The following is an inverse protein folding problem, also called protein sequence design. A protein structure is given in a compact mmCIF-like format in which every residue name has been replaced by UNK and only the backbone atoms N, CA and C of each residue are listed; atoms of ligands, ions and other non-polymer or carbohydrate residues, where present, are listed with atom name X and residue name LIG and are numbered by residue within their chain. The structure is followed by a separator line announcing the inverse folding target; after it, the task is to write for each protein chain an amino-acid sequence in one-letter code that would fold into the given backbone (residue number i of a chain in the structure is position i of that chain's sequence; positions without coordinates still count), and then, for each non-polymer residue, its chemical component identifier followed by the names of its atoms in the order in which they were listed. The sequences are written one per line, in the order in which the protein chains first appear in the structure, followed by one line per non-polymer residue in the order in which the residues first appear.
data_IF_334051062605
#
_entry.id   IF_334051062605
#
_cell.length_a   1.000
_cell.length_b   1.000
_cell.length_c   1.000
_cell.angle_alpha   90.00
_cell.angle_beta   90.00
_cell.angle_gamma   90.00
#
_symmetry.space_group_name_H-M   'P 1'
#
loop_
_entity.id
_entity.type
_entity.pdbx_description
1 polymer ?
#
# COMPACT_ATOMS: atom_id res chain seq x y z
N UNK A 1 25.09 -38.61 -50.61
CA UNK A 1 24.47 -37.21 -50.89
C UNK A 1 23.45 -36.87 -49.56
N UNK A 2 24.09 -36.23 -48.64
CA UNK A 2 23.12 -35.83 -47.55
C UNK A 2 23.36 -35.00 -46.48
N UNK A 3 23.51 -33.57 -46.65
CA UNK A 3 23.79 -32.34 -45.95
C UNK A 3 23.74 -32.71 -44.91
N UNK A 4 24.40 -32.73 -43.65
CA UNK A 4 24.15 -31.69 -42.30
C UNK A 4 24.17 -30.52 -42.33
N UNK A 5 23.15 -29.72 -42.37
CA UNK A 5 23.47 -28.16 -42.57
C UNK A 5 23.53 -28.31 -40.57
N UNK A 6 24.25 -27.61 -40.40
CA UNK A 6 24.58 -27.07 -38.42
C UNK A 6 23.29 -25.29 -39.10
N UNK A 7 22.61 -25.27 -37.74
CA UNK A 7 21.97 -24.28 -37.70
C UNK A 7 22.73 -23.03 -36.99
N UNK A 8 22.79 -21.85 -37.66
CA UNK A 8 23.73 -20.72 -36.80
C UNK A 8 22.79 -20.65 -35.13
N UNK A 9 23.40 -20.57 -33.90
CA UNK A 9 23.07 -19.73 -33.09
C UNK A 9 22.57 -18.33 -33.13
N UNK A 10 21.15 -18.08 -32.86
CA UNK A 10 20.89 -16.77 -32.91
C UNK A 10 21.27 -16.34 -31.25
N UNK A 11 21.96 -14.94 -31.69
CA UNK A 11 22.42 -13.88 -30.15
C UNK A 11 21.17 -13.47 -29.84
N UNK A 12 20.86 -13.98 -28.57
CA UNK A 12 19.93 -13.16 -27.69
C UNK A 12 20.07 -11.35 -27.75
N UNK A 13 19.69 -10.47 -28.48
CA UNK A 13 19.53 -9.23 -28.16
C UNK A 13 19.21 -8.80 -27.10
N UNK A 14 19.80 -8.55 -25.94
CA UNK A 14 19.06 -7.84 -24.87
C UNK A 14 17.72 -6.58 -25.31
N UNK A 15 16.47 -6.81 -24.92
CA UNK A 15 15.42 -5.82 -25.05
C UNK A 15 15.95 -4.40 -24.63
N UNK A 16 16.37 -3.21 -25.02
CA UNK A 16 16.20 -2.29 -24.44
C UNK A 16 15.28 -1.68 -23.51
N UNK A 17 15.08 -1.20 -22.38
CA UNK A 17 13.71 -0.97 -21.60
C UNK A 17 13.17 -0.26 -22.67
N UNK A 18 11.88 -0.30 -22.87
CA UNK A 18 10.46 0.60 -23.39
C UNK A 18 10.10 1.96 -23.01
N UNK A 19 11.12 2.95 -23.54
CA UNK A 19 10.67 4.30 -22.96
C UNK A 19 9.55 4.48 -22.44
N UNK A 20 9.15 4.63 -21.38
CA UNK A 20 7.47 4.95 -20.84
C UNK A 20 6.64 6.28 -20.91
N UNK A 21 5.84 5.72 -22.03
CA UNK A 21 5.00 7.25 -22.49
C UNK A 21 3.89 7.91 -21.70
N UNK A 22 3.96 7.87 -20.50
CA UNK A 22 3.24 8.36 -20.17
C UNK A 22 3.50 9.69 -19.30
N UNK A 23 2.87 10.65 -19.16
CA UNK A 23 2.88 11.89 -19.18
C UNK A 23 3.70 11.98 -18.00
N UNK A 24 4.50 12.62 -18.04
CA UNK A 24 5.47 13.12 -17.00
C UNK A 24 5.10 14.44 -15.89
N UNK A 25 5.17 14.53 -14.74
CA UNK A 25 5.06 15.47 -14.32
C UNK A 25 6.17 16.95 -13.93
N UNK A 26 7.27 16.32 -14.70
CA UNK A 26 8.28 17.18 -14.56
C UNK A 26 8.02 18.34 -14.98
N UNK A 27 7.52 19.12 -15.41
CA UNK A 27 7.10 20.23 -16.39
C UNK A 27 5.75 20.89 -15.62
N UNK A 28 5.58 20.37 -15.07
CA UNK A 28 4.36 20.97 -14.40
C UNK A 28 4.19 21.75 -13.25
N UNK A 29 3.76 23.00 -13.54
CA UNK A 29 3.87 24.37 -12.39
C UNK A 29 3.37 23.73 -10.93
N UNK A 30 1.98 23.49 -10.98
CA UNK A 30 1.56 23.08 -9.64
C UNK A 30 2.03 22.04 -8.93
N UNK A 31 2.43 21.00 -9.65
CA UNK A 31 3.31 19.76 -9.05
C UNK A 31 4.85 20.41 -8.76
N UNK A 32 5.70 21.29 -9.32
CA UNK A 32 6.51 22.02 -8.73
C UNK A 32 6.54 22.50 -7.39
N UNK A 33 5.18 23.49 -7.48
CA UNK A 33 5.01 24.37 -6.11
C UNK A 33 4.88 23.70 -5.21
N UNK A 34 3.81 22.10 -5.44
CA UNK A 34 3.65 21.19 -4.08
C UNK A 34 4.91 20.51 -3.92
N UNK A 35 5.42 20.55 -4.29
CA UNK A 35 7.12 19.68 -4.35
C UNK A 35 8.03 20.04 -3.20
N UNK A 36 8.26 21.67 -3.95
CA UNK A 36 8.37 22.85 -2.98
C UNK A 36 8.01 22.80 -1.38
N UNK A 37 6.73 23.54 -1.52
CA UNK A 37 6.17 23.59 -0.34
C UNK A 37 6.41 22.13 0.37
N UNK A 38 5.94 21.25 0.14
CA UNK A 38 6.78 20.26 0.79
C UNK A 38 8.28 20.25 1.35
N UNK A 39 9.03 20.41 0.66
CA UNK A 39 10.42 20.45 1.10
C UNK A 39 10.37 21.40 2.04
N UNK A 40 10.19 22.93 1.73
CA UNK A 40 9.88 23.68 3.00
C UNK A 40 9.75 23.46 4.20
N UNK A 41 8.19 22.98 4.07
CA UNK A 41 7.24 23.01 5.81
C UNK A 41 8.11 22.00 6.36
N UNK A 42 9.09 21.08 5.53
CA UNK A 42 9.55 19.85 6.42
C UNK A 42 11.27 19.50 6.59
N UNK A 43 11.75 20.90 5.61
CA UNK A 43 13.45 21.13 5.57
C UNK A 43 13.95 20.39 4.84
N UNK A 44 13.19 19.13 3.99
CA UNK A 44 13.80 18.50 3.23
C UNK A 44 15.17 18.68 1.99
N UNK A 45 15.57 18.48 1.26
CA UNK A 45 16.84 19.25 0.07
C UNK A 45 15.46 18.62 -1.10
N UNK A 46 14.89 20.17 -1.36
CA UNK A 46 14.36 20.47 -2.60
C UNK A 46 14.64 19.84 -3.84
N UNK A 47 16.10 20.05 -3.90
CA UNK A 47 16.15 19.39 -5.62
C UNK A 47 16.17 17.71 -5.23
N UNK A 48 16.26 17.21 -4.10
CA UNK A 48 15.75 15.69 -3.94
C UNK A 48 14.31 15.50 -3.88
N UNK A 49 13.29 16.49 -3.23
CA UNK A 49 11.66 15.95 -3.41
C UNK A 49 11.06 16.08 -5.16
N UNK A 50 12.27 17.69 -5.42
CA UNK A 50 11.66 17.93 -6.89
C UNK A 50 11.84 16.24 -7.88
N UNK A 51 13.29 15.79 -7.70
CA UNK A 51 13.47 14.93 -8.80
C UNK A 51 12.50 13.89 -8.44
N UNK A 52 12.17 13.63 -7.53
CA UNK A 52 10.96 12.92 -7.21
C UNK A 52 9.94 12.90 -7.69
N UNK A 53 9.02 14.31 -7.21
CA UNK A 53 8.02 14.44 -8.48
C UNK A 53 8.04 14.49 -9.86
N UNK A 54 9.46 14.76 -10.46
CA UNK A 54 9.62 14.74 -11.69
C UNK A 54 9.60 13.48 -11.99
N UNK A 55 10.01 12.40 -11.38
CA UNK A 55 9.90 10.48 -11.61
C UNK A 55 8.39 10.07 -11.60
N UNK A 56 7.50 10.58 -10.95
CA UNK A 56 6.14 10.44 -10.74
C UNK A 56 5.33 10.57 -12.53
N UNK A 57 4.28 9.68 -12.71
CA UNK A 57 4.07 9.46 -13.86
C UNK A 57 2.75 9.48 -13.70
N UNK A 58 1.69 10.30 -14.89
CA UNK A 58 0.20 10.11 -14.76
C UNK A 58 -0.37 8.60 -14.92
N UNK A 59 -1.47 7.87 -14.27
CA UNK A 59 -2.14 6.86 -14.50
C UNK A 59 -3.49 6.80 -15.02
N UNK A 60 -3.93 7.09 -16.04
CA UNK A 60 -5.21 7.09 -16.41
C UNK A 60 -5.81 6.05 -15.80
N UNK A 61 -5.16 4.80 -15.96
CA UNK A 61 -6.35 3.69 -15.43
C UNK A 61 -6.67 4.29 -13.96
N UNK A 62 -6.06 4.38 -13.20
CA UNK A 62 -6.23 4.90 -11.74
C UNK A 62 -7.43 5.96 -11.53
N UNK A 63 -7.54 7.11 -12.26
CA UNK A 63 -8.66 7.95 -12.67
C UNK A 63 -10.42 7.24 -13.03
N UNK A 64 -9.68 6.28 -14.29
CA UNK A 64 -11.21 5.57 -14.38
C UNK A 64 -11.60 4.34 -13.47
N UNK A 65 -10.86 3.89 -12.69
CA UNK A 65 -11.51 3.04 -11.57
C UNK A 65 -11.68 4.16 -10.16
N UNK A 66 -11.14 5.07 -10.12
CA UNK A 66 -11.99 6.05 -8.95
C UNK A 66 -13.42 5.87 -9.42
N UNK A 67 -13.54 6.33 -10.74
CA UNK A 67 -14.83 6.89 -11.43
C UNK A 67 -15.77 5.92 -11.56
N UNK A 68 -15.27 4.53 -11.46
CA UNK A 68 -16.29 3.40 -11.92
C UNK A 68 -17.92 4.02 -10.45
N UNK A 69 -18.98 3.57 -11.42
CA UNK A 69 -20.05 4.05 -10.69
C UNK A 69 -20.08 2.53 -9.52
N UNK A 70 -20.71 3.40 -8.34
CA UNK A 70 -21.67 2.31 -7.38
C UNK A 70 -22.34 1.49 -7.96
N UNK A 71 -22.01 0.39 -8.15
CA UNK A 71 -23.40 -0.85 -8.83
C UNK A 71 -23.90 -1.28 -7.69
N UNK A 72 -25.16 -1.03 -7.51
CA UNK A 72 -25.78 -2.00 -6.12
C UNK A 72 -24.80 -2.98 -5.54
N UNK A 73 -24.74 -3.35 -4.41
CA UNK A 73 -23.91 -3.77 -3.30
C UNK A 73 -24.56 -4.51 -3.82
N UNK A 74 -23.75 -5.76 -3.80
CA UNK A 74 -23.65 -7.54 -3.63
C UNK A 74 -24.43 -7.15 -2.00
N UNK A 75 -25.48 -8.61 -2.31
CA UNK A 75 -25.88 -9.20 -1.04
C UNK A 75 -25.22 -9.85 -0.37
N UNK A 76 -24.97 -10.23 0.91
CA UNK A 76 -24.42 -10.51 1.88
C UNK A 76 -24.01 -11.89 1.17
N UNK A 77 -25.20 -12.59 1.27
CA UNK A 77 -24.25 -14.13 0.31
C UNK A 77 -23.80 -14.13 -1.08
N UNK A 78 -23.71 -13.00 -1.85
CA UNK A 78 -22.76 -13.29 -2.93
C UNK A 78 -21.33 -12.65 -2.29
N UNK A 79 -21.55 -11.38 -1.36
CA UNK A 79 -20.04 -11.01 -1.28
C UNK A 79 -18.67 -12.01 0.00
N UNK A 80 -19.90 -12.22 0.78
CA UNK A 80 -19.46 -13.12 2.02
C UNK A 80 -18.14 -14.45 1.41
N UNK A 81 -18.77 -14.87 0.74
CA UNK A 81 -17.92 -16.25 -0.17
C UNK A 81 -16.43 -15.32 -0.74
N UNK A 82 -16.52 -14.77 -1.05
CA UNK A 82 -15.75 -13.99 -1.86
C UNK A 82 -14.12 -13.63 -0.48
N UNK A 83 -14.38 -13.87 0.69
CA UNK A 83 -13.62 -14.15 1.80
C UNK A 83 -13.76 -14.95 2.90
N UNK A 84 -14.67 -15.72 2.67
CA UNK A 84 -14.67 -16.97 3.59
C UNK A 84 -14.90 -18.06 2.89
N UNK A 85 -13.69 -18.19 1.59
CA UNK A 85 -13.16 -19.76 0.97
C UNK A 85 -12.18 -20.43 2.15
N UNK A 86 -12.21 -21.46 1.63
CA UNK A 86 -11.05 -22.50 2.47
C UNK A 86 -10.03 -21.78 2.25
N UNK A 87 -9.52 -21.86 1.07
CA UNK A 87 -7.79 -21.08 0.78
C UNK A 87 -7.39 -19.79 1.66
N UNK A 88 -8.88 -19.19 2.29
CA UNK A 88 -7.98 -17.51 3.01
C UNK A 88 -8.28 -18.40 4.05
N UNK A 89 -9.35 -18.88 4.87
CA UNK A 89 -9.36 -19.76 5.94
C UNK A 89 -7.93 -20.22 6.40
N UNK A 90 -7.56 -21.14 5.52
CA UNK A 90 -6.52 -21.90 5.57
C UNK A 90 -4.76 -21.69 5.86
N UNK A 91 -4.83 -20.56 5.43
CA UNK A 91 -3.82 -19.24 4.82
C UNK A 91 -4.06 -18.23 6.24
N UNK A 92 -5.03 -17.76 6.94
CA UNK A 92 -5.15 -17.17 8.67
C UNK A 92 -4.78 -18.28 9.19
N UNK A 93 -5.46 -19.56 8.98
CA UNK A 93 -4.54 -20.79 9.89
C UNK A 93 -3.05 -20.56 10.57
N UNK A 94 -2.53 -20.64 8.73
CA UNK A 94 -0.80 -21.15 8.40
C UNK A 94 -0.20 -19.56 9.18
N UNK A 95 -0.67 -18.45 8.62
CA UNK A 95 -0.24 -16.79 9.27
C UNK A 95 -0.19 -16.57 10.60
N UNK A 96 -1.35 -17.05 11.29
CA UNK A 96 -1.96 -16.89 13.08
C UNK A 96 -0.50 -18.31 13.58
N UNK A 97 -0.54 -19.62 13.26
CA UNK A 97 0.47 -20.22 13.57
C UNK A 97 1.96 -20.06 13.54
N UNK A 98 2.43 -19.07 12.62
CA UNK A 98 3.62 -18.61 12.12
C UNK A 98 4.20 -17.21 13.27
N UNK A 99 2.97 -16.62 13.41
CA UNK A 99 2.83 -15.27 14.23
C UNK A 99 2.36 -15.58 15.42
N UNK A 100 2.36 -16.52 15.83
CA UNK A 100 1.35 -16.83 17.49
C UNK A 100 1.91 -16.14 18.24
N UNK A 101 3.17 -15.83 18.63
CA UNK A 101 3.51 -14.96 19.93
C UNK A 101 3.27 -13.92 19.82
N UNK A 102 3.47 -13.05 18.35
CA UNK A 102 3.62 -11.68 18.07
C UNK A 102 2.24 -11.03 18.00
N UNK A 103 1.01 -12.30 17.45
CA UNK A 103 -0.39 -12.04 17.53
C UNK A 103 -1.04 -11.76 19.74
N UNK A 104 -0.80 -12.86 20.17
CA UNK A 104 -0.63 -12.71 21.26
C UNK A 104 -0.36 -11.58 22.40
N UNK A 105 0.92 -11.41 21.78
CA UNK A 105 1.44 -9.62 21.91
C UNK A 105 0.82 -8.58 22.08
N UNK A 106 0.23 -8.64 20.72
CA UNK A 106 -0.23 -7.18 19.98
C UNK A 106 -1.77 -7.13 21.41
N UNK A 107 -2.86 -8.29 21.00
CA UNK A 107 -3.86 -8.61 21.69
C UNK A 107 -4.18 -8.08 23.43
N UNK A 108 -2.22 -8.54 24.00
CA UNK A 108 -2.48 -8.12 25.24
C UNK A 108 -2.02 -6.82 25.09
N UNK A 109 -1.50 -6.07 24.58
CA UNK A 109 -0.60 -4.62 24.56
C UNK A 109 -1.84 -3.80 23.96
N UNK A 110 -2.91 -4.12 23.04
CA UNK A 110 -4.03 -3.09 22.14
C UNK A 110 -5.44 -3.56 22.83
N UNK A 111 -5.47 -4.97 23.28
CA UNK A 111 -6.82 -5.22 23.69
C UNK A 111 -7.53 -5.39 22.18
N UNK A 112 -6.82 -5.81 21.41
CA UNK A 112 -7.61 -6.30 19.76
C UNK A 112 -7.17 -8.33 19.65
N UNK A 113 -8.50 -8.48 19.87
CA UNK A 113 -8.33 -10.19 19.52
C UNK A 113 -7.22 -10.92 18.35
N UNK A 114 -6.78 -11.32 18.23
CA UNK A 114 -5.60 -12.11 17.18
C UNK A 114 -6.63 -12.13 15.97
N UNK A 115 -7.84 -13.45 16.28
CA UNK A 115 -8.27 -13.64 15.06
C UNK A 115 -9.21 -12.22 13.93
N UNK A 116 -9.02 -10.83 14.80
CA UNK A 116 -9.90 -9.79 14.10
C UNK A 116 -8.28 -8.74 13.24
N UNK A 117 -7.09 -9.30 13.82
CA UNK A 117 -6.28 -8.65 12.92
C UNK A 117 -5.54 -9.60 11.80
N UNK A 118 -5.73 -11.07 12.31
CA UNK A 118 -5.81 -12.32 10.64
C UNK A 118 -6.57 -12.10 9.97
N UNK A 119 -8.28 -11.62 10.24
CA UNK A 119 -9.17 -11.37 9.57
C UNK A 119 -9.06 -10.45 8.60
N UNK A 120 -8.42 -9.02 9.15
CA UNK A 120 -8.19 -7.69 8.39
C UNK A 120 -6.97 -8.25 7.23
N UNK A 121 -5.88 -8.52 7.74
CA UNK A 121 -4.84 -8.88 6.76
C UNK A 121 -4.94 -10.52 5.91
N UNK A 122 -6.07 -11.06 6.24
CA UNK A 122 -6.89 -12.18 5.51
C UNK A 122 -7.69 -11.34 4.68
N UNK A 123 -8.39 -10.31 4.62
CA UNK A 123 -8.87 -9.77 3.94
C UNK A 123 -8.96 -8.90 2.92
N UNK A 124 -7.95 -7.70 3.35
CA UNK A 124 -6.77 -6.85 2.49
C UNK A 124 -6.07 -7.24 1.56
N UNK A 125 -5.25 -8.25 2.02
CA UNK A 125 -4.36 -8.52 1.02
C UNK A 125 -4.11 -10.18 0.57
N UNK A 126 -4.77 -10.91 1.53
CA UNK A 126 -4.49 -12.08 1.80
C UNK A 126 -3.13 -12.57 2.25
N UNK A 127 -2.90 -11.82 3.52
CA UNK A 127 -1.70 -11.96 4.08
C UNK A 127 -0.15 -11.60 3.51
N UNK A 128 -0.65 -10.48 2.36
CA UNK A 128 0.43 -10.16 1.78
C UNK A 128 0.84 -10.62 0.50
N UNK A 129 -0.25 -11.20 -0.02
CA UNK A 129 -0.38 -12.24 -1.32
C UNK A 129 -0.76 -10.94 -2.26
N UNK A 130 -1.50 -10.15 -2.24
CA UNK A 130 -2.21 -8.71 -3.09
C UNK A 130 -1.60 -7.75 -2.52
N UNK A 131 -0.82 -7.04 -2.24
CA UNK A 131 0.07 -6.33 -1.92
C UNK A 131 0.04 -4.79 -2.50
N UNK A 132 -0.58 -4.81 -3.95
CA UNK A 132 -0.98 -4.37 -5.27
C UNK A 132 0.20 -3.88 -6.05
N UNK A 133 0.26 -3.28 -6.77
CA UNK A 133 1.19 -3.39 -8.48
C UNK A 133 1.37 -1.51 -9.05
N UNK A 134 0.65 -0.86 -8.30
CA UNK A 134 1.43 0.64 -8.54
C UNK A 134 1.91 1.16 -7.72
N UNK A 135 3.03 2.09 -8.16
CA UNK A 135 4.30 2.74 -7.38
C UNK A 135 3.08 3.96 -6.87
N UNK A 136 3.10 3.86 -5.59
CA UNK A 136 2.77 4.59 -4.68
C UNK A 136 2.61 5.93 -5.03
N UNK A 137 3.84 6.70 -5.11
CA UNK A 137 4.06 7.77 -5.88
C UNK A 137 3.43 8.38 -7.13
N UNK A 138 3.05 7.16 -8.30
CA UNK A 138 2.26 7.41 -8.91
C UNK A 138 1.24 7.89 -8.90
N UNK A 139 0.31 6.62 -8.18
CA UNK A 139 -1.31 6.53 -7.85
C UNK A 139 -1.60 7.73 -6.69
N UNK A 140 -0.38 8.36 -6.29
CA UNK A 140 -1.30 9.44 -5.20
C UNK A 140 -0.88 10.54 -6.13
N UNK A 141 0.30 10.90 -7.16
CA UNK A 141 0.06 12.00 -7.55
C UNK A 141 -1.06 12.42 -8.86
N UNK A 142 -1.28 11.11 -9.12
CA UNK A 142 -2.29 11.21 -10.24
C UNK A 142 -3.57 11.72 -9.47
N UNK A 143 -4.29 10.83 -8.15
CA UNK A 143 -5.25 11.60 -7.63
C UNK A 143 -5.19 13.16 -6.82
N UNK A 144 -3.73 13.46 -7.02
CA UNK A 144 -3.36 15.00 -6.36
C UNK A 144 -3.89 15.76 -7.15
N UNK A 145 -3.25 15.35 -8.64
CA UNK A 145 -3.32 16.64 -9.47
C UNK A 145 -4.29 16.52 -10.82
N UNK A 146 -4.28 15.43 -11.41
CA UNK A 146 -5.44 15.17 -11.84
C UNK A 146 -7.04 14.40 -12.10
N UNK A 147 -7.13 14.34 -10.53
CA UNK A 147 -8.33 14.18 -9.87
C UNK A 147 -9.32 15.08 -8.86
N UNK A 148 -9.79 15.70 -9.57
CA UNK A 148 -10.51 17.22 -8.93
C UNK A 148 -11.33 16.95 -7.88
N UNK A 149 -11.90 15.81 -7.86
CA UNK A 149 -13.06 15.12 -6.86
C UNK A 149 -12.58 15.19 -5.34
N UNK A 150 -11.53 14.75 -5.40
CA UNK A 150 -10.59 14.41 -4.30
C UNK A 150 -9.54 15.14 -3.83
N UNK A 151 -9.07 15.61 -4.46
CA UNK A 151 -7.56 16.15 -4.87
C UNK A 151 -7.28 16.53 -3.39
N UNK A 152 -7.77 17.62 -2.24
CA UNK A 152 -6.98 17.97 -1.00
C UNK A 152 -6.84 16.97 -0.40
N UNK A 153 -7.63 15.54 -0.12
CA UNK A 153 -7.37 14.31 0.50
C UNK A 153 -6.31 13.96 -0.07
N UNK A 154 -6.11 13.85 -1.60
CA UNK A 154 -4.71 12.82 -1.93
C UNK A 154 -3.49 14.03 -2.18
N UNK A 155 -3.50 15.06 -2.32
CA UNK A 155 -2.63 15.79 -1.87
C UNK A 155 -1.77 15.80 -0.62
N UNK A 156 -2.79 15.51 0.59
CA UNK A 156 -2.69 15.60 2.38
C UNK A 156 -1.90 14.26 2.15
N UNK A 157 -2.17 13.01 1.35
CA UNK A 157 -1.54 11.59 1.86
C UNK A 157 -0.31 11.93 1.06
N UNK A 158 0.20 12.26 -0.18
CA UNK A 158 0.64 12.31 -1.22
C UNK A 158 2.22 13.27 0.12
N UNK A 159 1.75 14.17 0.31
CA UNK A 159 2.65 14.75 1.72
C UNK A 159 2.83 13.70 2.63
N UNK A 160 2.41 13.24 3.11
CA UNK A 160 2.46 12.16 4.08
C UNK A 160 3.46 11.04 3.37
N UNK A 161 3.03 10.41 2.26
CA UNK A 161 4.12 9.65 1.80
C UNK A 161 5.49 9.85 1.22
N UNK A 162 5.57 11.36 0.72
CA UNK A 162 6.98 11.76 0.98
C UNK A 162 7.96 12.10 2.03
N UNK A 163 6.78 12.16 3.28
CA UNK A 163 7.45 12.43 4.69
C UNK A 163 8.27 11.41 5.24
N UNK A 164 6.75 10.39 5.20
CA UNK A 164 7.25 8.52 5.16
C UNK A 164 8.16 8.48 4.98
N UNK A 165 9.06 8.67 3.25
CA UNK A 165 9.77 7.93 2.98
C UNK A 165 10.93 8.69 3.65
N UNK A 166 11.26 9.98 3.66
CA UNK A 166 12.41 10.55 4.66
C UNK A 166 12.61 9.75 5.87
N UNK A 167 11.36 9.67 6.67
CA UNK A 167 11.46 9.08 8.13
C UNK A 167 12.06 7.88 8.49
N UNK A 168 11.40 6.96 7.41
CA UNK A 168 11.64 5.67 7.29
C UNK A 168 12.76 5.27 6.11
N UNK A 169 13.59 6.24 5.79
CA UNK A 169 14.72 5.98 4.75
C UNK A 169 14.59 5.18 3.42
N UNK A 170 13.31 4.96 2.89
CA UNK A 170 13.24 4.64 1.32
C UNK A 170 13.06 5.64 0.62
N UNK A 171 13.35 5.21 -0.58
CA UNK A 171 12.87 5.98 -1.69
C UNK A 171 11.24 5.94 -2.13
N UNK A 172 10.72 7.13 -2.06
CA UNK A 172 9.65 6.92 -3.13
C UNK A 172 8.97 6.80 -4.09
N UNK A 173 9.87 6.37 -5.03
CA UNK A 173 10.04 5.52 -6.25
C UNK A 173 9.77 4.08 -6.27
N UNK A 174 9.96 3.73 -4.91
CA UNK A 174 10.23 2.44 -5.51
C UNK A 174 8.88 1.18 -4.60
N UNK A 175 8.14 2.15 -3.67
CA UNK A 175 7.54 1.75 -2.52
C UNK A 175 5.75 1.63 -3.95
N UNK A 176 5.42 -0.10 -3.71
CA UNK A 176 4.30 -0.39 -4.49
C UNK A 176 2.90 -0.46 -3.41
N UNK A 177 1.92 -0.22 -4.11
CA UNK A 177 0.37 -0.16 -3.21
C UNK A 177 -0.74 -0.13 -4.16
N UNK A 178 -1.66 0.11 -3.40
CA UNK A 178 -3.19 -0.49 -4.58
C UNK A 178 -3.16 1.13 -5.30
N UNK A 179 -4.41 1.05 -6.12
CA UNK A 179 -4.46 2.32 -6.81
C UNK A 179 -4.51 3.32 -6.16
N UNK A 180 -4.86 3.41 -5.11
CA UNK A 180 -5.51 4.34 -4.24
C UNK A 180 -4.34 4.97 -3.19
N UNK A 181 -3.22 4.20 -3.38
CA UNK A 181 -2.01 4.63 -2.72
C UNK A 181 -2.14 3.98 -1.04
N UNK A 182 -2.72 2.80 -0.54
CA UNK A 182 -2.71 2.15 0.43
C UNK A 182 -1.45 0.76 0.02
N UNK A 183 -1.01 0.78 1.42
CA UNK A 183 0.50 0.54 1.02
C UNK A 183 0.71 -0.86 2.61
N UNK A 184 0.98 -1.70 1.81
CA UNK A 184 1.57 -3.08 2.93
C UNK A 184 0.34 -3.60 2.83
N UNK A 185 1.10 -4.76 3.60
CA UNK A 185 0.21 -5.76 4.00
C UNK A 185 -1.43 -5.84 4.56
N UNK A 186 -1.42 -4.64 5.54
CA UNK A 186 -2.65 -3.79 5.85
C UNK A 186 -3.44 -2.48 5.33
N UNK A 187 -3.05 -2.50 3.53
CA UNK A 187 -3.45 -1.40 3.04
C UNK A 187 -3.41 -0.29 3.83
N UNK A 188 -2.60 0.36 4.77
CA UNK A 188 -2.86 1.45 4.91
C UNK A 188 -2.33 2.86 4.21
N UNK A 189 -2.93 3.43 4.18
CA UNK A 189 -2.75 5.15 3.40
C UNK A 189 -1.65 5.88 4.33
N UNK A 190 -0.81 7.04 3.70
CA UNK A 190 0.39 7.45 4.26
C UNK A 190 -0.06 8.03 5.34
N UNK A 191 -0.61 8.80 5.70
CA UNK A 191 -1.47 9.33 6.69
C UNK A 191 -2.06 8.96 7.85
N UNK A 192 -2.80 7.14 7.31
CA UNK A 192 -2.38 6.22 8.17
C UNK A 192 -1.31 5.59 9.00
N UNK A 193 -0.52 5.28 7.97
CA UNK A 193 1.15 4.93 8.54
C UNK A 193 1.67 5.62 9.45
N UNK A 194 1.45 7.13 8.90
CA UNK A 194 2.41 8.03 10.22
C UNK A 194 1.50 8.38 11.23
N UNK A 195 0.62 8.09 11.47
CA UNK A 195 -0.38 8.12 12.96
C UNK A 195 -0.02 7.09 13.79
N UNK A 196 -0.32 5.55 12.71
CA UNK A 196 -0.87 3.93 14.19
C UNK A 196 0.17 3.23 13.48
N UNK A 197 1.09 3.56 12.46
CA UNK A 197 2.23 2.49 12.61
C UNK A 197 2.95 2.23 13.55
N UNK A 198 3.49 1.34 13.76
CA UNK A 198 4.18 0.66 15.34
C UNK A 198 5.32 0.19 14.99
N UNK A 199 6.56 0.59 15.41
CA UNK A 199 7.75 -0.48 15.28
C UNK A 199 7.47 -1.43 16.15
N UNK A 200 7.01 -2.81 16.06
CA UNK A 200 6.63 -3.84 16.78
C UNK A 200 7.75 -4.90 17.11
N UNK A 201 8.71 -5.16 16.12
CA UNK A 201 9.79 -6.16 16.09
C UNK A 201 11.08 -4.97 16.91
N UNK A 202 10.89 -3.48 17.27
CA UNK A 202 11.77 -3.18 18.14
C UNK A 202 13.14 -2.64 17.66
N UNK A 203 13.28 -2.74 16.20
CA UNK A 203 14.27 -2.56 15.37
C UNK A 203 14.52 -1.35 14.53
N UNK A 204 13.84 -0.40 15.31
CA UNK A 204 13.89 1.18 14.66
C UNK A 204 13.70 1.61 13.69
N UNK A 205 12.80 0.54 13.07
CA UNK A 205 12.44 1.00 11.62
C UNK A 205 10.34 0.63 11.86
N UNK A 206 9.36 0.82 10.71
CA UNK A 206 8.55 -0.46 9.93
C UNK A 206 7.95 -0.24 9.06
N UNK A 207 8.04 -1.66 9.35
CA UNK A 207 7.81 -2.37 7.37
C UNK A 207 6.58 -3.22 7.42
N UNK A 208 5.82 -2.14 7.23
CA UNK A 208 4.34 -3.09 7.07
C UNK A 208 4.79 -4.06 5.39
N UNK A 209 5.46 -3.86 4.53
CA UNK A 209 5.59 -4.45 3.52
C UNK A 209 5.96 -6.08 3.78
N UNK A 210 6.92 -6.19 4.85
CA UNK A 210 7.81 -7.70 4.80
C UNK A 210 8.26 -7.77 6.45
N UNK A 211 7.54 -6.94 7.59
CA UNK A 211 7.82 -7.07 8.59
C UNK A 211 6.49 -7.57 9.67
N UNK A 212 6.34 -8.71 9.53
CA UNK A 212 4.69 -9.81 10.02
C UNK A 212 4.27 -8.54 11.48
N UNK A 213 5.95 -8.24 12.40
CA UNK A 213 5.36 -7.94 13.39
C UNK A 213 5.03 -6.56 13.90
N UNK A 214 5.53 -5.56 12.61
CA UNK A 214 5.16 -4.21 12.59
C UNK A 214 3.46 -4.33 11.68
N UNK A 215 3.43 -5.16 11.03
CA UNK A 215 2.09 -5.11 10.21
C UNK A 215 0.86 -5.64 11.31
N UNK A 216 1.34 -6.94 12.18
CA UNK A 216 0.43 -7.05 13.00
C UNK A 216 -0.07 -5.85 14.24
N UNK A 217 1.18 -5.38 14.58
CA UNK A 217 1.20 -4.45 15.75
C UNK A 217 0.49 -2.91 15.44
N UNK A 218 0.77 -2.62 13.65
CA UNK A 218 -0.03 -1.97 13.61
C UNK A 218 -1.24 -1.53 13.34
N UNK A 219 -1.96 -2.88 13.00
CA UNK A 219 -3.38 -2.91 12.75
C UNK A 219 -3.75 -3.00 13.80
N UNK A 220 -3.74 -3.57 15.45
CA UNK A 220 -3.96 -3.57 16.33
C UNK A 220 -3.82 -2.30 16.87
N UNK A 221 -2.60 -1.44 16.54
CA UNK A 221 -2.45 -0.17 17.56
C UNK A 221 -3.35 0.68 16.39
N UNK A 222 -4.09 0.36 15.19
CA UNK A 222 -4.72 1.12 14.72
C UNK A 222 -6.29 1.05 15.32
N UNK A 223 -7.07 0.28 15.74
CA UNK A 223 -8.06 -0.66 15.87
C UNK A 223 -8.10 0.15 17.47
N UNK A 224 -7.13 -0.13 18.41
CA UNK A 224 -6.85 0.69 19.21
C UNK A 224 -7.27 1.80 19.79
N UNK A 225 -6.67 2.72 18.56
CA UNK A 225 -6.62 4.55 18.28
C UNK A 225 -8.35 4.53 17.44
N UNK A 226 -9.02 3.61 17.14
CA UNK A 226 -10.42 3.96 17.06
C UNK A 226 -11.31 3.02 17.62
N UNK A 227 -10.87 3.62 19.07
CA UNK A 227 -12.34 3.50 19.84
C UNK A 227 -12.20 1.76 20.40
N UNK A 228 -11.69 0.73 19.49
CA UNK A 228 -12.01 -0.26 20.00
C UNK A 228 -11.83 -0.61 21.64
N UNK A 229 -12.96 -2.06 22.11
CA UNK A 229 -13.13 -1.76 23.85
C UNK A 229 -13.24 -3.46 23.68
N UNK A 230 -12.13 -3.40 24.41
CA UNK A 230 -12.05 -4.83 24.86
C UNK A 230 -13.11 -5.59 25.48
N UNK A 231 -12.95 -7.10 25.72
CA UNK A 231 -13.53 -7.24 25.53
C UNK A 231 -15.27 -7.23 25.68
N UNK A 232 -15.73 -6.37 24.73
CA UNK A 232 -16.98 -6.35 24.13
C UNK A 232 -17.60 -6.97 22.91
N UNK A 233 -18.88 -7.18 22.79
CA UNK A 233 -18.97 -8.19 21.85
C UNK A 233 -18.91 -7.10 20.51
N UNK A 234 -18.59 -7.69 19.27
CA UNK A 234 -18.62 -7.24 18.28
C UNK A 234 -20.41 -6.90 17.55
N UNK A 235 -21.01 -8.20 17.69
CA UNK A 235 -22.58 -8.18 16.67
C UNK A 235 -23.10 -8.96 17.92
N UNK A 236 -24.57 -8.68 18.12
CA UNK A 236 -25.35 -9.43 18.81
C UNK A 236 -26.49 -10.20 17.80
N UNK A 237 -26.78 -11.20 17.71
CA UNK A 237 -27.89 -11.69 17.12
C UNK A 237 -29.14 -10.71 17.08
N UNK A 238 -29.57 -10.41 16.07
CA UNK A 238 -31.12 -9.22 15.97
C UNK A 238 -32.18 -10.10 16.52
#
# INVERSE_FOLDING_TARGET
MMLAHALPAAAKAALKPKEDSRPSYAHRADVKEFAAEVADEHGFDRNKVARWFAAARFQPQIVVAMDRPLLVPPKWHEYAPQFLSRERIDGGVAFWRAHAETLARAEREFGVPAEIVVAILGVETFYGRNTGSHRVLDALATLAFDYPRRAPFFRGELKHYVVLAEEQGFSPLDAKGSFAGAMGIPQFMPGSYRRYAVDFSGDGRVDLWHNADDVIGSVANYLARHDWLPGQPVLLPA
#
